data_IF_558963951025
#
_entry.id   IF_558963951025
#
_cell.length_a   1.000
_cell.length_b   1.000
_cell.length_c   1.000
_cell.angle_alpha   90.00
_cell.angle_beta   90.00
_cell.angle_gamma   90.00
#
_symmetry.space_group_name_H-M   'P 1'
#
loop_
_entity.id
_entity.type
_entity.pdbx_description
1 polymer ?
#
# COMPACT_ATOMS: atom_id res chain seq x y z
N UNK A 1 -0.88 22.91 -17.17
CA UNK A 1 -0.68 22.91 -18.38
C UNK A 1 -0.11 21.42 -19.31
N UNK A 2 -0.58 21.26 -20.47
CA UNK A 2 0.15 20.23 -20.91
C UNK A 2 0.82 20.96 -22.12
N UNK A 3 2.25 20.89 -22.24
CA UNK A 3 3.60 21.17 -23.26
C UNK A 3 4.51 20.06 -23.28
N UNK A 4 5.14 20.66 -24.13
CA UNK A 4 6.13 19.33 -24.91
C UNK A 4 6.95 18.66 -24.00
N UNK A 5 7.07 17.84 -24.10
CA UNK A 5 7.93 16.85 -22.72
C UNK A 5 9.52 16.78 -22.96
N UNK A 6 10.26 17.94 -23.70
CA UNK A 6 11.73 18.33 -23.55
C UNK A 6 11.84 18.91 -22.11
N UNK A 7 13.30 18.12 -21.98
CA UNK A 7 13.40 18.44 -20.98
C UNK A 7 13.72 20.50 -20.57
N UNK A 8 14.24 21.10 -21.23
CA UNK A 8 14.17 22.91 -20.97
C UNK A 8 12.98 23.24 -21.07
N UNK A 9 11.89 22.49 -22.23
CA UNK A 9 10.81 23.37 -21.99
C UNK A 9 10.08 23.20 -20.81
N UNK A 10 10.11 22.20 -20.29
CA UNK A 10 9.49 21.96 -18.48
C UNK A 10 10.20 22.34 -17.79
N UNK A 11 11.37 22.53 -17.80
CA UNK A 11 11.93 23.40 -16.45
C UNK A 11 11.66 25.16 -16.87
N UNK A 12 11.79 25.32 -18.20
CA UNK A 12 11.12 26.86 -18.11
C UNK A 12 9.94 27.06 -17.88
N UNK A 13 8.87 26.44 -18.03
CA UNK A 13 8.10 26.52 -17.57
C UNK A 13 7.80 26.46 -15.81
N UNK A 14 8.33 25.47 -15.46
CA UNK A 14 8.68 25.32 -13.87
C UNK A 14 9.43 26.45 -13.09
N UNK A 15 10.53 26.87 -13.59
CA UNK A 15 10.83 28.44 -13.66
C UNK A 15 9.86 29.40 -13.56
N UNK A 16 9.38 29.75 -14.71
CA UNK A 16 8.29 30.59 -14.79
C UNK A 16 7.15 30.31 -13.37
N UNK A 17 6.71 29.64 -13.38
CA UNK A 17 5.80 29.53 -12.33
C UNK A 17 6.30 29.67 -10.72
N UNK A 18 7.47 28.86 -10.66
CA UNK A 18 8.16 29.61 -9.31
C UNK A 18 8.81 30.44 -8.97
N UNK A 19 8.85 32.03 -10.22
CA UNK A 19 9.04 33.35 -9.82
C UNK A 19 7.49 33.76 -9.25
N UNK A 20 6.85 33.48 -9.41
CA UNK A 20 5.46 33.89 -9.12
C UNK A 20 5.03 34.00 -7.40
N UNK A 21 4.87 35.02 -6.42
CA UNK A 21 5.07 35.00 -5.45
C UNK A 21 4.07 34.06 -4.26
N UNK A 22 3.24 33.62 -4.99
CA UNK A 22 2.29 32.74 -3.73
C UNK A 22 2.22 31.40 -4.51
N UNK A 23 3.37 30.93 -5.41
CA UNK A 23 3.54 29.10 -5.79
C UNK A 23 4.61 29.00 -4.95
N UNK A 24 5.33 27.92 -4.58
CA UNK A 24 6.13 27.04 -4.42
C UNK A 24 6.28 26.04 -5.38
N UNK A 25 7.42 25.02 -5.57
CA UNK A 25 7.41 23.64 -5.51
C UNK A 25 6.25 22.90 -4.25
N UNK A 26 6.00 21.89 -4.92
CA UNK A 26 5.14 20.59 -4.27
C UNK A 26 6.16 19.77 -3.60
N UNK A 27 5.84 19.39 -2.34
CA UNK A 27 6.75 18.45 -1.55
C UNK A 27 6.40 17.03 -2.00
N UNK A 28 6.63 16.27 -2.05
CA UNK A 28 6.52 14.84 -1.82
C UNK A 28 5.05 14.16 -1.47
N UNK A 29 4.29 14.14 -2.69
CA UNK A 29 2.79 13.76 -2.19
C UNK A 29 1.84 15.10 -1.83
N UNK A 30 2.55 15.92 -1.94
CA UNK A 30 1.63 17.38 -1.33
C UNK A 30 0.27 17.54 -2.02
N UNK A 31 -0.06 17.02 -2.89
CA UNK A 31 -1.20 17.35 -3.78
C UNK A 31 -2.40 16.14 -3.29
N UNK A 32 -1.73 14.74 -3.02
CA UNK A 32 -2.79 13.64 -2.98
C UNK A 32 -2.89 14.13 -1.03
N UNK A 33 -2.15 14.64 -0.35
CA UNK A 33 -1.99 14.66 1.50
C UNK A 33 -3.14 15.90 0.66
N UNK A 34 -3.02 17.16 0.36
CA UNK A 34 -4.04 18.44 0.03
C UNK A 34 -5.31 17.59 -0.09
N UNK A 35 -5.65 16.30 -0.83
CA UNK A 35 -6.81 15.77 -1.41
C UNK A 35 -6.96 15.38 -0.13
N UNK A 36 -6.60 14.29 0.49
CA UNK A 36 -6.89 13.49 1.93
C UNK A 36 -7.58 14.57 2.48
N UNK A 37 -6.54 15.85 3.13
CA UNK A 37 -6.87 16.86 4.24
C UNK A 37 -8.32 17.48 3.98
N UNK A 38 -8.76 17.31 2.43
CA UNK A 38 -10.15 17.94 2.17
C UNK A 38 -11.04 17.02 1.84
N UNK A 39 -11.48 15.79 2.52
CA UNK A 39 -11.54 15.25 2.68
C UNK A 39 -12.58 14.79 1.12
N UNK A 40 -11.33 14.98 -0.14
CA UNK A 40 -12.06 14.37 -1.18
C UNK A 40 -11.26 12.76 -1.61
N UNK A 41 -10.33 12.25 -0.57
CA UNK A 41 -9.95 10.98 -0.97
C UNK A 41 -10.04 10.66 0.34
N UNK A 42 -10.40 8.68 1.37
CA UNK A 42 -10.08 8.72 2.77
C UNK A 42 -8.68 8.45 2.46
N UNK A 43 -7.75 7.82 3.64
CA UNK A 43 -6.68 7.73 3.66
C UNK A 43 -6.26 6.26 2.94
N UNK A 44 -7.31 5.44 2.99
CA UNK A 44 -6.69 4.05 1.89
C UNK A 44 -6.95 4.59 0.97
N UNK A 45 -7.68 5.10 -0.08
CA UNK A 45 -7.66 5.68 -1.25
C UNK A 45 -6.40 6.51 -1.82
N UNK A 46 -5.65 7.26 -0.54
CA UNK A 46 -4.85 8.09 -0.99
C UNK A 46 -3.88 6.66 -1.13
N UNK A 47 -3.36 6.18 -0.40
CA UNK A 47 -2.65 5.17 -0.13
C UNK A 47 -2.47 4.51 -1.89
N UNK A 48 -3.91 3.54 -1.85
CA UNK A 48 -4.24 3.21 -3.05
C UNK A 48 -3.72 4.03 -4.14
N UNK A 49 -3.74 5.44 -4.61
CA UNK A 49 -3.21 5.90 -5.78
C UNK A 49 -1.60 6.02 -5.80
N UNK A 50 -0.66 5.77 -4.36
CA UNK A 50 0.58 5.47 -4.43
C UNK A 50 0.89 4.07 -5.10
N UNK A 51 -0.12 2.99 -4.24
CA UNK A 51 0.22 1.77 -5.09
C UNK A 51 -0.03 1.70 -6.82
N UNK A 52 -1.19 2.08 -7.18
CA UNK A 52 -1.52 2.81 -8.51
C UNK A 52 -0.41 3.02 -9.59
N UNK A 53 0.59 3.94 -9.01
CA UNK A 53 1.58 4.69 -9.62
C UNK A 53 2.70 3.41 -9.67
N UNK A 54 3.12 3.37 -8.75
CA UNK A 54 4.48 1.93 -8.09
C UNK A 54 3.73 0.24 -9.05
N UNK A 55 2.78 0.14 -9.56
CA UNK A 55 2.17 -1.24 -9.94
C UNK A 55 3.29 -1.46 -10.95
N UNK A 56 3.87 -2.93 -10.49
CA UNK A 56 4.76 -3.00 -11.89
C UNK A 56 4.25 -4.71 -12.83
N UNK A 57 3.09 -5.24 -11.57
CA UNK A 57 2.06 -6.08 -12.18
C UNK A 57 0.43 -5.62 -12.14
N UNK A 58 -0.17 -6.40 -13.35
CA UNK A 58 -1.81 -6.04 -13.63
C UNK A 58 -2.24 -6.59 -12.50
N UNK A 59 -1.86 -7.90 -11.29
CA UNK A 59 -2.15 -7.91 -10.06
C UNK A 59 -2.56 -6.87 -8.94
N UNK A 60 -1.31 -6.14 -9.18
CA UNK A 60 -0.95 -4.73 -7.97
C UNK A 60 -1.59 -3.80 -8.76
N UNK A 61 -2.01 -3.26 -10.19
CA UNK A 61 -2.86 -2.78 -10.42
C UNK A 61 -4.19 -2.67 -9.99
N UNK A 62 -4.56 -3.45 -10.16
CA UNK A 62 -6.23 -4.18 -9.74
C UNK A 62 -6.40 -3.98 -8.55
N UNK A 63 -5.46 -4.36 -7.00
CA UNK A 63 -5.87 -3.99 -6.01
C UNK A 63 -5.88 -2.78 -6.13
N UNK A 64 -5.01 -2.06 -6.35
CA UNK A 64 -4.38 -0.25 -6.30
C UNK A 64 -6.03 -0.05 -6.40
N UNK A 65 -6.51 -0.32 -7.72
CA UNK A 65 -7.48 0.27 -8.11
C UNK A 65 -8.55 0.18 -7.00
N UNK A 66 -8.59 -1.27 -6.69
CA UNK A 66 -10.11 -1.46 -5.52
C UNK A 66 -10.22 -0.73 -4.25
N UNK A 67 -8.44 -0.66 -4.07
CA UNK A 67 -8.28 0.34 -2.96
C UNK A 67 -8.54 1.77 -3.13
N UNK A 68 -8.06 2.54 -4.22
CA UNK A 68 -8.34 3.62 -4.63
C UNK A 68 -10.18 4.18 -4.94
N UNK A 69 -10.54 2.90 -5.32
CA UNK A 69 -12.38 2.91 -5.23
C UNK A 69 -13.02 2.94 -3.81
N UNK A 70 -12.05 2.50 -3.05
CA UNK A 70 -13.00 2.77 -1.49
C UNK A 70 -13.21 2.03 -0.76
N UNK A 71 -12.61 0.53 -1.64
CA UNK A 71 -13.25 -1.15 -0.87
C UNK A 71 -12.96 -1.06 0.80
N UNK A 72 -11.51 -0.58 0.95
CA UNK A 72 -11.36 -1.09 2.12
C UNK A 72 -11.99 0.18 3.21
N UNK A 73 -12.15 1.53 2.58
CA UNK A 73 -12.61 2.47 3.32
C UNK A 73 -14.38 2.09 3.74
N UNK A 74 -15.04 1.33 3.05
CA UNK A 74 -16.86 0.99 3.17
C UNK A 74 -16.32 -0.14 3.97
N UNK A 75 -15.56 -0.86 4.27
CA UNK A 75 -15.36 -2.29 5.30
C UNK A 75 -15.06 -1.33 6.54
N UNK A 76 -14.02 -0.47 6.72
CA UNK A 76 -14.07 0.32 7.61
C UNK A 76 -14.88 0.89 8.01
N UNK A 77 -15.69 2.07 7.33
CA UNK A 77 -16.61 2.96 7.72
C UNK A 77 -17.82 1.65 8.11
N UNK A 78 -18.26 0.74 7.92
CA UNK A 78 -19.11 -0.48 8.62
C UNK A 78 -18.71 -1.06 9.84
N UNK A 79 -17.77 -1.05 10.01
CA UNK A 79 -17.01 -1.15 11.50
C UNK A 79 -17.35 -0.16 12.30
N UNK A 80 -17.20 0.80 11.75
CA UNK A 80 -17.23 2.40 13.05
C UNK A 80 -18.52 2.51 12.97
N UNK A 81 -19.48 2.44 11.85
CA UNK A 81 -20.98 2.41 11.98
C UNK A 81 -21.38 1.60 13.23
N UNK A 82 -20.83 0.09 13.28
CA UNK A 82 -21.37 -0.75 13.80
C UNK A 82 -21.28 -0.26 15.31
N UNK A 83 -19.87 0.06 16.00
CA UNK A 83 -19.08 0.06 16.93
C UNK A 83 -19.99 1.67 17.41
N UNK A 84 -20.36 2.51 16.53
CA UNK A 84 -20.41 3.61 17.36
C UNK A 84 -22.17 3.46 17.95
N UNK A 85 -22.91 3.05 16.83
CA UNK A 85 -24.36 2.40 17.19
C UNK A 85 -24.65 1.37 18.60
N UNK A 86 -23.68 0.27 18.56
CA UNK A 86 -23.14 -0.12 19.54
C UNK A 86 -23.00 0.37 21.18
N UNK A 87 -22.19 1.73 21.00
CA UNK A 87 -21.87 2.27 22.22
C UNK A 87 -23.10 2.88 22.26
N UNK A 88 -23.48 3.72 21.62
CA UNK A 88 -24.75 4.64 22.11
C UNK A 88 -25.71 3.69 22.29
N UNK A 89 -26.04 2.45 22.41
CA UNK A 89 -27.05 1.53 23.08
C UNK A 89 -26.39 1.39 24.19
N UNK A 90 -25.60 1.08 24.52
CA UNK A 90 -25.26 0.69 25.89
C UNK A 90 -25.18 2.40 26.69
N UNK A 91 -24.50 3.65 26.21
CA UNK A 91 -24.87 4.60 26.69
C UNK A 91 -26.06 4.93 27.59
N UNK A 92 -26.88 4.70 26.64
CA UNK A 92 -28.20 4.97 26.62
C UNK A 92 -29.08 3.87 28.02
N UNK A 93 -28.69 2.61 27.60
CA UNK A 93 -28.65 1.89 28.85
C UNK A 93 -27.98 1.98 30.46
N UNK A 94 -26.87 3.05 30.58
CA UNK A 94 -26.10 3.35 31.15
C UNK A 94 -26.86 4.28 32.11
N UNK A 95 -27.48 5.50 31.16
CA UNK A 95 -27.71 6.96 31.26
C UNK A 95 -29.51 6.62 31.67
N UNK A 96 -30.30 5.61 31.31
CA UNK A 96 -31.52 5.22 31.30
C UNK A 96 -32.37 4.16 32.32
N UNK A 97 -31.43 3.21 32.33
CA UNK A 97 -32.31 1.48 32.92
C UNK A 97 -32.82 1.77 34.21
N UNK A 98 -32.80 2.86 35.05
CA UNK A 98 -33.84 2.90 36.37
C UNK A 98 -35.38 3.54 36.08
N UNK A 99 -35.23 4.53 35.15
CA UNK A 99 -36.05 5.62 34.94
C UNK A 99 -37.24 4.95 33.79
N UNK A 100 -36.72 4.82 32.88
CA UNK A 100 -37.59 3.93 31.43
C UNK A 100 -37.30 2.61 31.33
N UNK A 101 -38.41 2.26 31.15
CA UNK A 101 -38.70 0.35 30.81
C UNK A 101 -37.42 -0.20 29.19
N UNK A 102 -36.38 -0.30 29.52
CA UNK A 102 -35.73 -0.45 28.76
C UNK A 102 -35.58 -1.95 28.60
N UNK A 103 -35.57 -2.27 27.53
CA UNK A 103 -35.96 -3.88 27.12
C UNK A 103 -34.67 -4.37 27.78
N UNK A 104 -34.69 -5.40 28.82
CA UNK A 104 -33.71 -6.15 29.48
C UNK A 104 -32.68 -6.81 28.19
N UNK A 105 -32.71 -6.83 27.00
CA UNK A 105 -32.41 -8.03 25.81
C UNK A 105 -30.98 -6.62 25.46
N UNK A 106 -31.25 -5.83 25.58
CA UNK A 106 -30.10 -4.77 25.31
C UNK A 106 -28.93 -4.92 25.54
N UNK A 107 -28.75 -5.14 26.36
CA UNK A 107 -27.14 -5.90 27.07
C UNK A 107 -26.55 -7.18 25.62
N UNK A 108 -27.51 -7.96 25.94
CA UNK A 108 -27.37 -9.49 25.03
C UNK A 108 -27.17 -8.92 23.45
N UNK A 109 -27.96 -8.04 22.58
CA UNK A 109 -27.62 -7.63 21.44
C UNK A 109 -26.56 -7.05 21.36
N UNK A 110 -26.16 -6.12 22.59
CA UNK A 110 -24.64 -5.54 22.44
C UNK A 110 -23.68 -6.03 22.51
N UNK A 111 -23.66 -7.37 23.36
CA UNK A 111 -22.46 -8.82 23.48
C UNK A 111 -22.66 -9.40 22.31
N UNK A 112 -23.94 -9.69 21.14
CA UNK A 112 -24.01 -10.91 20.14
C UNK A 112 -23.35 -9.36 18.75
N UNK A 113 -23.63 -8.30 18.82
CA UNK A 113 -22.75 -7.07 17.59
C UNK A 113 -21.89 -7.26 17.89
N UNK A 114 -20.98 -6.98 19.14
CA UNK A 114 -19.50 -6.84 19.16
C UNK A 114 -19.06 -7.99 18.91
N UNK A 115 -19.15 -9.46 19.45
CA UNK A 115 -19.01 -10.92 19.15
C UNK A 115 -18.88 -11.01 17.92
N UNK A 116 -19.96 -10.51 17.04
CA UNK A 116 -19.88 -10.71 15.23
C UNK A 116 -18.69 -9.60 14.78
N UNK A 117 -18.86 -8.21 15.34
CA UNK A 117 -18.08 -7.75 14.62
C UNK A 117 -16.58 -8.48 15.23
N UNK A 118 -16.09 -8.70 15.98
CA UNK A 118 -14.71 -9.36 16.92
C UNK A 118 -14.27 -9.86 15.64
N UNK A 119 -15.37 -11.40 15.16
CA UNK A 119 -15.40 -12.06 14.35
C UNK A 119 -14.60 -11.63 13.15
N UNK A 120 -15.63 -10.92 12.70
CA UNK A 120 -15.33 -10.25 10.99
C UNK A 120 -13.90 -9.59 11.35
N UNK A 121 -13.71 -9.17 12.10
CA UNK A 121 -11.64 -8.31 12.01
C UNK A 121 -10.99 -9.13 12.42
N UNK A 122 -11.20 -10.64 13.15
CA UNK A 122 -10.49 -11.48 13.27
C UNK A 122 -9.84 -12.56 11.91
N UNK A 123 -11.36 -12.49 10.73
CA UNK A 123 -11.59 -12.67 9.77
C UNK A 123 -10.04 -12.09 8.49
N UNK A 124 -10.35 -11.15 8.75
CA UNK A 124 -10.12 -9.99 7.80
C UNK A 124 -8.71 -9.90 8.51
N UNK A 125 -7.71 -9.85 10.00
CA UNK A 125 -6.56 -9.98 9.71
C UNK A 125 -5.62 -11.20 9.62
N UNK A 126 -6.65 -12.46 9.63
CA UNK A 126 -6.16 -13.56 9.06
C UNK A 126 -6.05 -14.20 7.56
N UNK A 127 -6.15 -12.68 6.56
CA UNK A 127 -6.27 -12.76 5.24
C UNK A 127 -4.92 -13.83 4.71
N UNK A 128 -3.98 -14.20 5.47
CA UNK A 128 -2.67 -14.33 5.24
C UNK A 128 -2.07 -13.33 4.38
N UNK A 129 -1.87 -12.25 4.93
CA UNK A 129 -1.35 -11.02 4.21
C UNK A 129 -1.66 -11.07 2.78
N UNK A 130 -2.52 -11.53 2.44
CA UNK A 130 -2.39 -11.49 0.57
C UNK A 130 -2.04 -10.42 -0.30
N UNK A 131 -2.78 -9.27 0.37
CA UNK A 131 -2.85 -7.97 0.14
C UNK A 131 -1.84 -7.38 0.10
N UNK A 132 -1.05 -7.70 1.20
CA UNK A 132 0.50 -7.31 1.68
C UNK A 132 1.39 -7.47 0.09
N UNK A 133 1.38 -9.24 0.67
CA UNK A 133 2.20 -10.25 -0.48
C UNK A 133 1.99 -9.30 -1.75
N UNK A 134 1.36 -9.46 -2.54
CA UNK A 134 0.32 -8.64 -3.81
C UNK A 134 1.53 -7.42 -3.95
N UNK A 135 1.74 -6.74 -3.21
CA UNK A 135 1.99 -5.29 -3.02
C UNK A 135 3.46 -5.31 -2.94
N UNK A 136 3.70 -6.15 -1.88
CA UNK A 136 5.31 -5.67 -2.00
C UNK A 136 6.19 -6.88 -2.73
N UNK A 137 5.17 -7.62 -3.25
CA UNK A 137 5.98 -8.85 -3.97
C UNK A 137 6.71 -10.26 -2.99
N UNK A 138 7.01 -11.05 -3.50
CA UNK A 138 7.74 -12.26 -3.31
C UNK A 138 9.18 -12.02 -3.37
N UNK A 139 9.76 -12.05 -2.27
CA UNK A 139 11.30 -12.15 -2.53
C UNK A 139 11.55 -14.03 -2.88
N UNK A 140 12.67 -13.53 -3.68
CA UNK A 140 12.99 -15.09 -4.25
C UNK A 140 14.27 -14.83 -4.28
N UNK A 141 15.46 -15.65 -3.75
CA UNK A 141 17.05 -16.26 -3.23
C UNK A 141 17.30 -17.36 -4.28
N UNK A 142 18.08 -17.12 -5.02
CA UNK A 142 19.10 -17.98 -5.93
C UNK A 142 20.11 -18.66 -5.45
N UNK A 143 20.07 -19.65 -4.75
CA UNK A 143 21.42 -20.47 -3.79
C UNK A 143 21.96 -21.56 -4.57
N UNK A 144 22.98 -21.24 -4.34
CA UNK A 144 23.61 -22.63 -5.07
C UNK A 144 25.21 -22.06 -4.74
N UNK A 145 25.91 -23.27 -5.01
CA UNK A 145 27.80 -23.26 -4.94
C UNK A 145 28.16 -22.31 -6.51
N UNK A 146 29.53 -22.01 -6.44
CA UNK A 146 30.42 -21.31 -6.82
C UNK A 146 29.86 -21.94 -8.39
N UNK A 147 29.84 -20.89 -9.48
CA UNK A 147 30.11 -21.43 -10.59
C UNK A 147 28.93 -22.62 -11.20
N UNK A 148 27.55 -22.46 -10.30
CA UNK A 148 26.53 -23.46 -10.79
C UNK A 148 25.42 -22.35 -11.56
N UNK A 149 25.69 -21.99 -12.31
CA UNK A 149 24.84 -20.88 -13.26
C UNK A 149 24.07 -20.16 -12.82
N UNK A 150 24.01 -19.80 -11.69
CA UNK A 150 22.70 -18.40 -10.75
C UNK A 150 22.80 -17.39 -11.35
N UNK A 151 23.62 -16.50 -11.85
CA UNK A 151 23.81 -15.36 -12.32
C UNK A 151 23.58 -15.40 -14.47
N UNK A 152 23.67 -16.58 -14.62
CA UNK A 152 23.25 -17.26 -16.56
C UNK A 152 21.55 -17.19 -16.35
N UNK A 153 20.70 -18.18 -14.95
CA UNK A 153 19.75 -18.39 -14.94
C UNK A 153 19.28 -17.24 -14.41
N UNK A 154 19.34 -15.98 -13.60
CA UNK A 154 18.75 -14.52 -13.26
C UNK A 154 19.09 -14.13 -14.56
N UNK A 155 19.95 -14.27 -15.20
CA UNK A 155 19.88 -12.86 -16.20
C UNK A 155 19.02 -13.69 -17.46
N UNK A 156 18.94 -15.25 -17.45
CA UNK A 156 17.83 -15.85 -18.60
C UNK A 156 15.95 -15.57 -18.27
N UNK A 157 16.15 -15.20 -16.65
CA UNK A 157 14.98 -14.73 -15.86
C UNK A 157 14.36 -13.24 -16.71
N UNK A 158 15.37 -12.65 -16.35
CA UNK A 158 15.69 -11.04 -16.37
C UNK A 158 14.70 -10.96 -17.99
N UNK A 159 15.21 -11.25 -19.52
CA UNK A 159 15.20 -11.41 -20.20
C UNK A 159 13.92 -10.70 -21.15
N UNK A 160 12.88 -10.07 -20.63
CA UNK A 160 11.97 -9.40 -20.59
C UNK A 160 10.75 -9.61 -21.46
N UNK A 161 9.80 -9.18 -21.17
CA UNK A 161 8.80 -8.17 -21.14
C UNK A 161 9.04 -7.47 -19.79
N UNK A 162 8.87 -6.20 -19.57
CA UNK A 162 8.53 -5.19 -18.34
C UNK A 162 9.41 -5.19 -17.46
N UNK A 163 10.64 -5.03 -17.55
CA UNK A 163 11.50 -4.78 -16.23
C UNK A 163 11.33 -2.96 -15.92
N UNK A 164 10.30 -2.52 -15.46
CA UNK A 164 10.39 -0.68 -14.92
C UNK A 164 11.71 -0.81 -13.80
N UNK A 165 13.05 -1.12 -14.27
CA UNK A 165 14.24 -0.81 -13.13
C UNK A 165 14.07 0.82 -12.27
N UNK A 166 13.51 0.61 -11.16
CA UNK A 166 13.09 1.96 -10.69
C UNK A 166 14.77 2.69 -10.65
N UNK A 167 14.48 3.95 -11.24
CA UNK A 167 15.98 4.53 -11.26
C UNK A 167 16.48 5.50 -10.35
N UNK A 168 15.84 5.14 -9.39
CA UNK A 168 16.41 5.72 -8.00
C UNK A 168 17.96 4.95 -7.28
N UNK A 169 18.85 5.79 -8.54
CA UNK A 169 19.75 6.19 -7.85
C UNK A 169 20.41 6.70 -6.42
N UNK A 170 20.37 5.52 -5.26
CA UNK A 170 20.23 5.80 -3.97
C UNK A 170 20.52 4.43 -2.67
N UNK A 171 20.03 3.47 -2.80
CA UNK A 171 20.30 2.61 -2.12
C UNK A 171 21.92 2.17 -2.23
N UNK A 172 23.02 2.40 -1.27
CA UNK A 172 23.99 1.78 -1.41
C UNK A 172 24.62 0.25 -1.17
N UNK A 173 25.08 -0.46 -2.12
CA UNK A 173 26.00 -1.66 -1.93
C UNK A 173 25.22 -2.73 -1.52
N UNK A 174 25.18 -4.01 -2.38
CA UNK A 174 25.20 -5.20 -2.01
C UNK A 174 23.98 -6.07 -2.38
N UNK A 175 23.79 -7.14 -3.24
CA UNK A 175 22.72 -7.63 -3.89
C UNK A 175 22.24 -7.29 -5.17
N UNK A 176 22.41 -7.68 -6.03
CA UNK A 176 21.52 -7.06 -7.55
C UNK A 176 20.57 -7.54 -7.49
N UNK A 177 19.47 -7.11 -7.12
CA UNK A 177 17.80 -7.41 -6.87
C UNK A 177 17.06 -7.06 -8.46
N UNK A 178 16.23 -7.52 -8.55
CA UNK A 178 15.57 -7.45 -10.12
C UNK A 178 14.01 -7.64 -9.69
N UNK A 179 13.33 -6.96 -9.91
CA UNK A 179 12.13 -6.96 -10.08
C UNK A 179 11.28 -7.73 -11.38
N UNK A 180 10.06 -8.78 -10.90
CA UNK A 180 10.32 -9.59 -12.33
C UNK A 180 8.62 -9.33 -12.13
N UNK A 181 7.78 -9.73 -13.27
CA UNK A 181 6.05 -10.14 -13.65
C UNK A 181 6.33 -11.59 -13.30
N UNK A 182 5.91 -12.65 -12.80
CA UNK A 182 5.87 -13.70 -13.18
C UNK A 182 4.57 -14.22 -13.02
N UNK A 183 3.98 -14.69 -13.67
CA UNK A 183 2.58 -15.05 -13.75
C UNK A 183 1.49 -14.12 -13.63
N UNK A 184 1.84 -12.73 -13.23
CA UNK A 184 1.23 -11.70 -13.09
C UNK A 184 1.30 -11.58 -11.21
N UNK A 185 1.85 -11.85 -10.88
CA UNK A 185 2.85 -11.94 -9.46
C UNK A 185 4.40 -11.09 -9.64
N UNK A 186 4.57 -9.73 -8.79
CA UNK A 186 5.60 -8.77 -8.30
C UNK A 186 6.47 -10.07 -7.57
N UNK A 187 7.40 -10.41 -8.24
CA UNK A 187 8.54 -11.11 -7.66
C UNK A 187 9.86 -10.29 -7.92
N UNK A 188 10.49 -10.16 -6.38
CA UNK A 188 12.01 -9.63 -6.23
C UNK A 188 12.78 -10.89 -6.29
N UNK A 189 13.46 -10.95 -7.07
CA UNK A 189 15.04 -12.16 -7.19
C UNK A 189 16.09 -11.33 -6.86
N UNK A 190 16.76 -12.32 -6.22
CA UNK A 190 18.20 -11.81 -5.42
C UNK A 190 19.41 -12.90 -5.52
N UNK A 191 20.51 -12.54 -5.90
CA UNK A 191 21.63 -13.40 -6.36
C UNK A 191 22.23 -13.70 -4.92
N UNK A 192 22.61 -14.54 -4.64
CA UNK A 192 22.91 -14.92 -3.19
C UNK A 192 24.90 -14.52 -3.23
N UNK A 193 25.23 -14.47 -4.84
CA UNK A 193 26.58 -13.42 -4.60
C UNK A 193 27.21 -12.54 -3.44
N UNK A 194 25.79 -11.88 -3.44
CA UNK A 194 26.08 -10.26 -2.04
C UNK A 194 26.33 -11.09 -0.82
N UNK A 195 25.47 -12.52 -0.40
CA UNK A 195 25.16 -13.09 1.22
C UNK A 195 26.08 -13.68 1.56
N UNK A 196 27.55 -12.77 1.36
CA UNK A 196 28.70 -13.16 1.70
C UNK A 196 28.96 -12.63 3.09
N UNK A 197 28.89 -13.21 4.60
CA UNK A 197 29.48 -12.41 5.36
C UNK A 197 30.79 -11.53 4.92
N UNK A 198 30.70 -10.13 5.03
CA UNK A 198 31.51 -9.35 4.90
C UNK A 198 32.68 -9.17 5.34
N UNK A 199 33.59 -10.18 5.12
CA UNK A 199 34.99 -10.41 5.80
C UNK A 199 35.82 -9.28 5.06
N UNK A 200 35.45 -7.85 4.55
CA UNK A 200 36.26 -6.57 4.21
C UNK A 200 36.67 -6.01 5.71
N UNK A 201 37.95 -6.32 6.01
CA UNK A 201 38.58 -5.69 7.20
C UNK A 201 38.78 -4.09 6.27
N UNK A 202 38.56 -3.34 6.92
CA UNK A 202 38.60 -1.89 7.01
C UNK A 202 39.88 -1.12 5.55
#
# INVERSE_FOLDING_TARGET
>A
FHVHGGPAVVSGVLNALGALPELRFAEPGEFTKRAFQNGKLDLTAAEGLGDLIHAETEGQRRQALRQMDGELGQLYQHWTDTLTKTLAHLEAYIDFSEDDNIEDDVLDQVENTVKALEKELTEHLQDGRRGQRLRDGVHVVIAGPANAGKSSLLNQLCQKPTAIVSPVAGTTRDVVETALNIGGFPVVLSDTAGLRETTDMV
#
